data_IF_386694366061
#
_entry.id   IF_386694366061
#
_cell.length_a   1.000
_cell.length_b   1.000
_cell.length_c   1.000
_cell.angle_alpha   90.00
_cell.angle_beta   90.00
_cell.angle_gamma   90.00
#
_symmetry.space_group_name_H-M   'P 1'
#
loop_
_entity.id
_entity.type
_entity.pdbx_description
1 polymer ?
#
# COMPACT_ATOMS: atom_id res chain seq x y z
N UNK A 1 5.74 11.84 -4.46
CA UNK A 1 5.33 13.28 -4.70
C UNK A 1 3.87 13.98 -4.39
N UNK A 2 3.07 13.36 -4.63
CA UNK A 2 1.63 13.82 -4.03
C UNK A 2 1.24 13.60 -2.91
N UNK A 3 2.08 12.62 -1.91
CA UNK A 3 1.64 12.27 -0.59
C UNK A 3 2.64 13.10 0.12
N UNK A 4 4.19 13.50 -0.52
CA UNK A 4 4.84 14.66 0.08
C UNK A 4 3.94 16.41 0.40
N UNK A 5 3.50 16.49 -0.74
CA UNK A 5 2.95 17.48 -1.12
C UNK A 5 1.11 17.63 0.03
N UNK A 6 0.71 16.59 -0.18
CA UNK A 6 -0.21 16.08 0.68
C UNK A 6 -0.15 16.33 2.13
N UNK A 7 1.00 15.75 2.59
CA UNK A 7 1.11 15.70 3.75
C UNK A 7 2.06 17.12 4.25
N UNK A 8 2.36 18.06 3.22
CA UNK A 8 3.01 19.44 3.81
C UNK A 8 1.63 20.45 3.67
N UNK A 9 0.75 19.97 2.75
CA UNK A 9 -0.63 20.96 2.69
C UNK A 9 -1.46 20.23 4.52
N UNK A 10 -0.95 19.32 4.66
CA UNK A 10 -1.85 19.18 6.13
C UNK A 10 -1.14 20.08 7.32
N UNK A 11 0.27 20.35 7.04
CA UNK A 11 1.04 20.63 7.96
C UNK A 11 0.78 22.54 8.11
N UNK A 12 0.43 22.89 6.94
CA UNK A 12 0.25 24.16 6.73
C UNK A 12 -1.44 24.54 7.64
N UNK A 13 -2.13 23.60 7.05
CA UNK A 13 -3.79 23.89 7.13
C UNK A 13 -3.85 23.27 8.56
N UNK A 14 -3.51 23.90 9.37
CA UNK A 14 -3.44 24.09 10.84
C UNK A 14 -4.96 23.92 11.08
N UNK A 15 -5.58 22.66 11.42
CA UNK A 15 -6.71 22.48 12.42
C UNK A 15 -7.87 23.29 12.80
N UNK A 16 -8.39 23.98 11.00
CA UNK A 16 -9.18 24.56 10.76
C UNK A 16 -10.55 23.68 10.10
N UNK A 17 -11.53 23.04 11.07
CA UNK A 17 -12.39 22.29 10.36
C UNK A 17 -12.76 22.98 8.77
N UNK A 18 -12.19 22.63 7.78
CA UNK A 18 -12.83 23.11 6.43
C UNK A 18 -14.08 22.26 5.99
N UNK A 19 -14.89 22.99 6.54
CA UNK A 19 -16.08 22.75 6.40
C UNK A 19 -16.72 22.09 4.59
N UNK A 20 -16.48 21.01 4.07
CA UNK A 20 -16.44 20.90 2.70
C UNK A 20 -18.25 20.40 2.63
N UNK A 21 -18.78 20.70 1.32
CA UNK A 21 -20.08 20.77 1.06
C UNK A 21 -20.70 18.64 1.13
N UNK A 22 -21.50 18.24 1.53
CA UNK A 22 -21.70 16.67 1.47
C UNK A 22 -21.32 16.12 -0.42
N UNK A 23 -21.88 17.15 -1.14
CA UNK A 23 -21.65 16.78 -2.38
C UNK A 23 -20.36 16.38 -2.93
N UNK A 24 -19.34 17.54 -2.49
CA UNK A 24 -17.88 17.72 -2.93
C UNK A 24 -17.32 16.45 -2.21
N UNK A 25 -17.99 15.58 -0.75
CA UNK A 25 -17.22 14.66 -0.31
C UNK A 25 -17.53 13.48 -0.94
N UNK A 26 -18.94 13.29 -1.46
CA UNK A 26 -19.83 12.22 -2.25
C UNK A 26 -18.82 11.71 -3.57
N UNK A 27 -18.44 13.09 -4.10
CA UNK A 27 -18.24 13.06 -5.63
C UNK A 27 -16.49 12.77 -5.38
N UNK A 28 -15.66 13.23 -4.31
CA UNK A 28 -14.70 13.12 -4.46
C UNK A 28 -13.90 11.15 -3.90
N UNK A 29 -15.31 10.56 -3.33
CA UNK A 29 -15.30 9.17 -2.64
C UNK A 29 -15.52 8.74 -4.63
N UNK A 30 -16.25 8.73 -5.05
CA UNK A 30 -16.71 8.20 -6.06
C UNK A 30 -15.50 8.59 -7.31
N UNK A 31 -15.04 9.74 -7.06
CA UNK A 31 -14.00 9.40 -8.39
C UNK A 31 -12.57 9.15 -7.81
N UNK A 32 -12.60 9.21 -6.56
CA UNK A 32 -10.85 7.99 -5.58
C UNK A 32 -11.55 6.32 -6.06
N UNK A 33 -12.65 6.16 -5.56
CA UNK A 33 -12.81 4.68 -5.94
C UNK A 33 -12.83 4.52 -7.45
N UNK A 34 -13.37 5.35 -8.19
CA UNK A 34 -13.69 4.85 -9.75
C UNK A 34 -11.82 5.46 -10.15
N UNK A 35 -10.76 6.05 -10.14
CA UNK A 35 -9.47 5.76 -10.02
C UNK A 35 -8.89 4.56 -9.97
N UNK A 36 -9.34 4.06 -8.29
CA UNK A 36 -8.82 3.15 -7.81
C UNK A 36 -9.18 1.96 -8.64
N UNK A 37 -10.21 1.74 -9.06
CA UNK A 37 -10.93 0.23 -9.75
C UNK A 37 -10.11 0.43 -11.27
N UNK A 38 -10.07 1.79 -11.92
CA UNK A 38 -9.09 1.85 -13.46
C UNK A 38 -7.97 1.84 -12.74
N UNK A 39 -7.33 1.75 -11.87
CA UNK A 39 -5.67 1.54 -11.92
C UNK A 39 -5.52 0.20 -11.40
N UNK A 40 -6.45 -0.45 -10.70
CA UNK A 40 -6.04 -2.16 -10.84
C UNK A 40 -6.51 -2.80 -11.82
N UNK A 41 -8.12 -2.40 -12.80
CA UNK A 41 -8.28 -3.32 -13.32
C UNK A 41 -7.99 -2.63 -14.82
N UNK A 42 -7.65 -1.98 -15.07
CA UNK A 42 -6.40 -1.36 -16.44
C UNK A 42 -5.93 -1.54 -17.21
N UNK A 43 -5.32 -3.28 -16.85
CA UNK A 43 -4.80 -4.25 -17.39
C UNK A 43 -5.34 -5.70 -18.12
N UNK A 44 -6.40 -5.64 -17.00
CA UNK A 44 -7.32 -6.54 -17.45
C UNK A 44 -7.85 -7.11 -18.95
N UNK A 45 -8.10 -5.87 -19.47
CA UNK A 45 -8.89 -5.99 -20.87
C UNK A 45 -7.28 -6.78 -21.84
N UNK A 46 -6.45 -6.34 -21.88
CA UNK A 46 -5.09 -7.21 -22.34
C UNK A 46 -5.16 -8.66 -22.10
N UNK A 47 -5.39 -9.28 -20.98
CA UNK A 47 -5.69 -10.39 -20.93
C UNK A 47 -6.83 -11.31 -21.84
N UNK A 48 -7.64 -10.62 -22.16
CA UNK A 48 -9.32 -11.13 -22.97
C UNK A 48 -9.00 -11.05 -24.45
N UNK A 49 -7.82 -11.06 -24.90
CA UNK A 49 -8.00 -11.03 -26.33
C UNK A 49 -8.09 -9.58 -26.90
N UNK A 50 -8.27 -8.20 -25.97
CA UNK A 50 -7.75 -7.13 -26.32
C UNK A 50 -6.99 -6.31 -26.03
N UNK A 51 -6.04 -6.07 -26.64
CA UNK A 51 -4.67 -6.10 -26.24
C UNK A 51 -4.85 -4.48 -26.19
N UNK A 52 -4.75 -3.78 -25.04
CA UNK A 52 -4.32 -2.24 -25.47
C UNK A 52 -3.54 -1.69 -26.61
N UNK A 53 -3.66 -0.94 -27.16
CA UNK A 53 -3.13 -0.10 -27.52
C UNK A 53 -1.32 0.48 -27.78
N UNK A 54 -0.47 0.11 -28.45
CA UNK A 54 0.56 1.05 -27.03
C UNK A 54 0.36 2.15 -26.84
N UNK A 55 -0.09 2.73 -27.46
CA UNK A 55 -0.40 4.65 -26.50
C UNK A 55 -1.25 4.12 -25.61
N UNK A 56 -2.04 3.56 -25.02
CA UNK A 56 -3.06 3.23 -24.03
C UNK A 56 -2.20 2.65 -23.09
N UNK A 57 -1.29 1.73 -23.48
CA UNK A 57 -0.25 0.87 -22.47
C UNK A 57 0.83 1.95 -22.28
N UNK A 58 1.32 2.87 -22.71
CA UNK A 58 2.20 3.99 -22.12
C UNK A 58 1.47 5.09 -21.36
N UNK A 59 0.33 5.43 -21.39
CA UNK A 59 -0.59 6.10 -20.84
C UNK A 59 -0.78 5.78 -19.26
N UNK A 60 -1.11 4.44 -19.50
CA UNK A 60 -1.02 4.10 -18.44
C UNK A 60 -0.12 3.56 -17.36
N UNK A 61 1.35 2.96 -17.77
CA UNK A 61 2.57 3.18 -17.55
C UNK A 61 2.82 3.95 -16.65
N UNK A 62 2.68 5.07 -17.59
CA UNK A 62 2.91 6.42 -17.01
C UNK A 62 2.13 7.23 -16.12
N UNK A 63 0.91 7.32 -16.14
CA UNK A 63 0.00 7.60 -15.16
C UNK A 63 -0.92 6.97 -14.05
N UNK A 64 -0.73 5.58 -14.34
CA UNK A 64 -1.33 4.57 -13.22
C UNK A 64 -0.70 5.00 -11.73
N UNK A 65 0.66 4.82 -11.45
CA UNK A 65 0.92 5.35 -10.12
C UNK A 65 0.45 7.12 -9.80
N UNK A 66 0.48 7.43 -10.59
CA UNK A 66 0.70 9.26 -9.85
C UNK A 66 -1.08 9.06 -9.64
N UNK A 67 -2.02 8.43 -10.61
CA UNK A 67 -3.59 8.74 -10.41
C UNK A 67 -3.88 7.41 -9.09
N UNK A 68 -3.11 6.89 -8.48
CA UNK A 68 -3.38 5.78 -7.69
C UNK A 68 -3.12 6.40 -6.67
N UNK A 69 -1.37 7.32 -6.81
CA UNK A 69 -1.42 8.26 -5.48
C UNK A 69 -2.24 9.65 -4.95
N UNK A 70 -2.92 9.98 -6.30
CA UNK A 70 -4.44 11.47 -6.05
C UNK A 70 -5.44 10.43 -5.08
N UNK A 71 -5.59 9.40 -5.93
CA UNK A 71 -6.33 8.68 -5.30
C UNK A 71 -6.48 8.64 -3.69
N UNK A 72 -5.15 8.19 -3.48
CA UNK A 72 -5.14 7.35 -1.58
C UNK A 72 -5.09 8.89 -1.20
N UNK A 73 -4.48 10.24 -1.71
CA UNK A 73 -4.57 11.32 -1.03
C UNK A 73 -5.90 12.08 -0.71
N UNK A 74 -6.82 11.72 -1.61
CA UNK A 74 -7.83 12.12 -1.17
C UNK A 74 -8.64 11.56 0.03
N UNK A 75 -8.33 9.77 0.59
CA UNK A 75 -8.72 8.91 1.30
C UNK A 75 -7.87 9.83 2.16
N UNK A 76 -6.81 9.69 2.41
CA UNK A 76 -6.03 10.14 3.61
C UNK A 76 -6.48 11.74 3.95
N UNK A 77 -7.21 13.00 3.21
CA UNK A 77 -7.53 13.80 3.26
C UNK A 77 -9.15 14.16 3.97
N UNK A 78 -9.94 12.92 3.37
CA UNK A 78 -10.95 12.89 4.25
C UNK A 78 -11.21 12.31 5.32
N UNK A 79 -10.41 10.70 5.77
CA UNK A 79 -10.11 10.40 6.85
C UNK A 79 -9.44 11.30 8.08
N UNK A 80 -8.70 12.57 7.51
CA UNK A 80 -8.22 13.40 8.46
C UNK A 80 -9.22 14.63 9.03
N UNK A 81 -9.84 14.92 7.98
CA UNK A 81 -11.06 15.97 8.02
C UNK A 81 -12.18 15.47 8.91
N UNK A 82 -12.19 14.45 9.04
CA UNK A 82 -13.34 13.24 9.33
C UNK A 82 -14.34 13.03 8.70
N UNK A 83 -14.69 13.38 7.61
CA UNK A 83 -15.40 12.49 6.36
C UNK A 83 -15.21 10.77 6.07
N UNK A 84 -13.84 10.57 6.48
CA UNK A 84 -14.18 9.52 6.68
C UNK A 84 -15.07 7.91 7.16
N UNK A 85 -15.91 8.49 8.06
CA UNK A 85 -16.60 7.39 8.86
C UNK A 85 -16.51 6.46 9.34
N UNK A 86 -16.97 5.10 8.79
CA UNK A 86 -16.56 4.04 8.68
C UNK A 86 -15.20 3.73 8.59
N UNK A 87 -14.72 4.05 7.28
CA UNK A 87 -13.28 3.89 6.70
C UNK A 87 -12.22 4.30 7.19
N UNK A 88 -12.19 5.41 7.83
CA UNK A 88 -11.67 6.08 8.94
C UNK A 88 -11.38 4.93 10.50
N UNK A 89 -12.34 4.53 11.13
CA UNK A 89 -12.52 3.46 11.58
C UNK A 89 -11.41 2.43 11.22
N UNK A 90 -11.79 1.68 10.34
CA UNK A 90 -11.11 0.43 9.67
C UNK A 90 -9.79 1.03 9.44
N UNK A 91 -9.74 1.74 9.28
CA UNK A 91 -7.85 2.52 8.62
C UNK A 91 -6.88 2.71 9.90
N UNK A 92 -7.98 3.15 11.36
CA UNK A 92 -6.95 3.78 12.44
C UNK A 92 -6.87 2.11 13.20
N UNK A 93 -7.30 1.34 12.91
CA UNK A 93 -7.84 -0.06 13.58
C UNK A 93 -6.18 -0.64 14.01
N UNK A 94 -5.76 -1.01 15.32
CA UNK A 94 -4.39 -1.24 16.08
C UNK A 94 -3.79 -2.35 15.37
N UNK A 95 -4.19 -2.83 14.85
CA UNK A 95 -4.17 -4.65 13.68
C UNK A 95 -3.35 -4.17 12.75
N UNK A 96 -2.96 -3.24 12.27
CA UNK A 96 -2.40 -2.07 11.22
C UNK A 96 -1.20 -2.00 11.72
N UNK A 97 -0.35 -1.86 13.10
CA UNK A 97 0.32 -0.86 13.36
C UNK A 97 1.07 -2.05 13.12
N UNK A 98 0.96 -3.69 13.69
CA UNK A 98 2.18 -4.70 13.43
C UNK A 98 2.39 -4.89 12.19
N UNK A 99 0.92 -5.12 11.18
CA UNK A 99 1.32 -5.98 9.81
C UNK A 99 2.14 -4.92 9.33
N UNK A 100 2.11 -3.29 9.15
CA UNK A 100 2.39 -2.19 8.58
C UNK A 100 4.53 -2.06 8.87
N UNK A 101 4.41 -2.45 10.21
CA UNK A 101 6.22 -2.86 10.30
C UNK A 101 6.35 -3.61 9.67
N UNK A 102 5.71 -5.28 9.26
CA UNK A 102 6.53 -6.14 8.78
C UNK A 102 6.48 -5.59 7.33
N UNK A 103 5.35 -4.88 6.67
CA UNK A 103 5.57 -4.83 5.68
C UNK A 103 6.44 -4.45 5.00
N UNK A 104 7.58 -3.71 5.88
CA UNK A 104 8.67 -3.58 4.82
C UNK A 104 9.91 -5.14 4.55
N UNK A 105 9.85 -6.08 5.70
CA UNK A 105 10.59 -7.06 5.58
C UNK A 105 10.18 -8.18 4.56
N UNK A 106 8.58 -8.44 4.57
CA UNK A 106 7.75 -8.51 4.01
C UNK A 106 8.03 -8.27 2.16
N UNK A 107 8.35 -7.17 1.82
CA UNK A 107 8.01 -6.28 0.74
C UNK A 107 9.86 -6.85 -0.06
N UNK A 108 10.59 -6.90 0.89
CA UNK A 108 12.05 -8.00 0.66
C UNK A 108 12.38 -8.84 0.20
N UNK A 109 11.44 -9.91 1.06
CA UNK A 109 11.65 -11.12 0.71
C UNK A 109 10.80 -11.93 -0.14
N UNK A 110 9.61 -11.11 -0.52
CA UNK A 110 8.66 -11.35 -1.56
C UNK A 110 8.87 -11.68 -3.19
N UNK A 111 10.05 -10.71 -3.62
CA UNK A 111 10.53 -11.15 -4.62
C UNK A 111 11.27 -12.08 -4.52
N UNK A 112 12.19 -12.39 -4.00
CA UNK A 112 12.88 -13.85 -3.53
C UNK A 112 12.72 -14.95 -3.75
N UNK A 113 11.11 -14.91 -2.86
CA UNK A 113 10.63 -16.20 -2.54
C UNK A 113 9.80 -16.42 -4.20
N UNK A 114 9.00 -15.52 -4.59
CA UNK A 114 8.51 -15.81 -6.17
C UNK A 114 9.71 -16.07 -6.86
N UNK A 115 11.22 -15.26 -6.94
CA UNK A 115 12.13 -15.78 -7.81
C UNK A 115 12.50 -17.41 -7.85
N UNK A 116 12.64 -17.62 -6.35
CA UNK A 116 12.36 -19.38 -6.10
C UNK A 116 11.57 -20.37 -6.62
N UNK A 117 10.42 -19.62 -5.97
CA UNK A 117 9.09 -20.71 -6.81
C UNK A 117 9.11 -20.78 -8.04
N UNK A 118 9.54 -19.32 -9.17
CA UNK A 118 9.53 -19.61 -10.56
C UNK A 118 10.65 -20.40 -10.83
N UNK A 119 11.83 -20.40 -10.72
CA UNK A 119 12.98 -21.17 -10.70
C UNK A 119 12.82 -22.90 -10.91
N UNK A 120 12.17 -22.97 -9.92
CA UNK A 120 11.51 -24.62 -9.83
C UNK A 120 10.35 -25.06 -10.58
N UNK A 121 10.08 -23.93 -11.56
CA UNK A 121 9.05 -24.77 -12.98
C UNK A 121 10.04 -25.39 -13.86
N UNK A 122 9.92 -26.67 -13.75
CA UNK A 122 10.83 -27.53 -15.22
C UNK A 122 10.09 -27.05 -16.35
N UNK A 123 8.16 -27.42 -16.41
CA UNK A 123 7.64 -27.81 -17.44
C UNK A 123 6.42 -26.03 -17.54
N UNK A 124 5.62 -26.39 -19.13
CA UNK A 124 4.37 -25.40 -18.79
C UNK A 124 3.80 -25.62 -18.11
N UNK A 125 3.40 -23.87 -17.05
CA UNK A 125 2.56 -23.51 -16.23
C UNK A 125 0.93 -23.49 -17.22
N UNK A 126 -0.40 -24.64 -16.67
CA UNK A 126 -1.32 -23.78 -16.84
C UNK A 126 -2.05 -22.90 -16.13
N UNK A 127 -2.00 -21.96 -16.78
CA UNK A 127 -2.89 -20.35 -16.22
C UNK A 127 -4.23 -21.00 -15.66
N UNK A 128 -4.78 -21.16 -14.34
CA UNK A 128 -6.21 -21.35 -14.26
C UNK A 128 -6.13 -19.92 -13.05
N UNK A 129 -7.20 -19.41 -13.01
CA UNK A 129 -7.56 -17.76 -11.86
C UNK A 129 -7.64 -18.87 -10.31
N UNK A 130 -8.05 -19.99 -10.43
CA UNK A 130 -8.13 -20.95 -8.94
C UNK A 130 -6.95 -20.86 -8.36
N UNK A 131 -6.26 -21.59 -9.54
CA UNK A 131 -4.88 -21.81 -8.63
C UNK A 131 -3.30 -20.56 -9.20
N UNK A 132 -4.39 -19.44 -9.57
CA UNK A 132 -3.34 -17.91 -9.11
C UNK A 132 -3.68 -17.68 -8.00
N UNK A 133 -5.21 -18.08 -7.96
CA UNK A 133 -5.28 -17.61 -6.04
C UNK A 133 -4.73 -18.26 -4.72
N UNK A 134 -4.74 -19.64 -5.35
CA UNK A 134 -3.96 -20.32 -4.53
C UNK A 134 -2.58 -19.70 -3.86
N UNK A 135 -1.96 -19.58 -5.33
CA UNK A 135 -0.23 -19.12 -5.15
C UNK A 135 -0.03 -17.77 -4.70
N UNK A 136 -1.28 -16.78 -5.22
CA UNK A 136 -0.95 -15.82 -3.94
C UNK A 136 -1.41 -15.46 -2.69
N UNK A 137 -2.33 -16.65 -2.44
CA UNK A 137 -2.13 -16.36 -0.68
C UNK A 137 -1.49 -17.55 -0.40
N UNK A 138 -0.71 -18.40 -1.23
CA UNK A 138 0.75 -19.03 -0.38
C UNK A 138 2.00 -18.50 -0.15
N UNK A 139 2.09 -17.56 -1.44
CA UNK A 139 3.21 -16.24 -1.12
C UNK A 139 3.35 -15.51 -0.43
N UNK A 140 1.95 -14.79 -0.59
CA UNK A 140 1.88 -13.74 0.96
C UNK A 140 1.72 -14.29 2.10
N UNK A 141 1.48 -15.31 2.63
CA UNK A 141 1.33 -16.63 3.57
C UNK A 141 3.16 -16.99 4.05
N UNK A 142 3.80 -16.96 2.98
CA UNK A 142 5.32 -17.35 3.16
C UNK A 142 6.23 -16.28 3.24
N UNK A 143 5.83 -15.21 2.82
CA UNK A 143 6.35 -13.42 2.55
C UNK A 143 6.26 -13.01 4.12
N UNK A 144 4.97 -13.00 4.37
CA UNK A 144 4.73 -12.57 5.82
C UNK A 144 5.33 -13.58 7.24
N UNK A 145 5.29 -14.80 7.11
CA UNK A 145 6.00 -15.54 7.58
C UNK A 145 7.35 -16.13 8.12
N UNK A 146 7.92 -15.46 6.63
CA UNK A 146 9.23 -15.08 6.84
C UNK A 146 9.75 -13.88 7.62
N UNK A 147 9.11 -13.08 7.35
CA UNK A 147 8.88 -11.51 7.29
C UNK A 147 9.24 -11.35 9.60
N UNK A 148 8.33 -12.24 9.78
CA UNK A 148 8.53 -12.49 10.63
C UNK A 148 9.44 -12.94 11.86
N UNK A 149 9.74 -14.17 10.87
CA UNK A 149 10.95 -14.27 11.68
C UNK A 149 12.68 -13.61 11.31
N UNK A 150 12.67 -12.73 10.21
CA UNK A 150 13.51 -12.15 10.12
C UNK A 150 13.53 -10.89 11.31
N UNK A 151 12.43 -10.31 11.34
CA UNK A 151 12.29 -9.50 12.20
C UNK A 151 12.55 -9.69 14.02
N UNK A 152 12.35 -10.89 14.03
CA UNK A 152 12.42 -11.04 15.36
C UNK A 152 13.85 -11.80 15.57
N UNK A 153 14.23 -12.53 14.59
CA UNK A 153 15.89 -12.74 14.75
C UNK A 153 16.91 -11.30 14.18
N UNK A 154 16.31 -10.33 13.96
CA UNK A 154 17.25 -9.42 12.88
C UNK A 154 16.94 -7.82 13.42
N UNK A 155 15.65 -7.61 13.35
CA UNK A 155 15.14 -6.54 13.52
C UNK A 155 15.14 -5.96 14.94
N UNK A 156 14.51 -7.11 15.76
CA UNK A 156 14.46 -6.96 17.15
C UNK A 156 15.91 -6.88 18.20
N UNK A 157 16.70 -7.63 18.31
CA UNK A 157 18.27 -7.71 18.50
C UNK A 157 18.80 -6.30 18.39
N UNK A 158 18.90 -5.94 16.99
CA UNK A 158 19.95 -4.97 16.42
C UNK A 158 19.04 -3.65 17.22
N UNK A 159 18.06 -3.66 16.91
CA UNK A 159 16.81 -1.92 17.30
C UNK A 159 17.02 -2.12 19.31
N UNK A 160 17.53 -2.89 19.68
CA UNK A 160 17.90 -3.15 21.18
C UNK A 160 19.20 -2.57 21.28
N UNK A 161 19.98 -3.20 20.50
CA UNK A 161 21.48 -2.90 20.46
C UNK A 161 21.97 -1.17 20.46
N UNK A 162 21.33 -0.65 19.16
CA UNK A 162 20.97 0.64 19.14
C UNK A 162 20.82 1.51 20.15
N UNK A 163 19.86 1.15 20.89
CA UNK A 163 19.04 1.90 22.34
C UNK A 163 20.56 1.65 22.86
N UNK A 164 20.95 0.77 23.35
CA UNK A 164 22.37 0.50 24.15
C UNK A 164 23.37 1.31 23.64
N UNK A 165 23.42 1.36 22.77
CA UNK A 165 25.14 1.76 22.04
C UNK A 165 24.68 3.61 21.77
N UNK A 166 22.95 3.97 21.50
CA UNK A 166 22.42 5.38 21.28
C UNK A 166 22.30 6.00 22.87
N UNK A 167 22.88 6.82 23.43
CA UNK A 167 22.04 7.38 24.58
C UNK A 167 21.33 8.32 23.92
N UNK A 168 19.81 7.86 24.39
CA UNK A 168 18.79 8.80 24.20
C UNK A 168 19.12 10.14 25.02
N UNK A 169 19.40 11.22 24.47
CA UNK A 169 19.25 12.41 25.06
C UNK A 169 17.99 12.55 26.24
N UNK A 170 18.07 12.64 26.99
CA UNK A 170 17.26 12.59 28.15
C UNK A 170 16.03 13.80 28.04
N UNK A 171 14.52 13.29 27.73
CA UNK A 171 13.18 14.23 27.07
C UNK A 171 13.45 14.79 29.40
N UNK A 172 13.81 15.82 28.75
CA UNK A 172 13.32 16.73 29.74
C UNK A 172 11.84 17.43 29.39
N UNK A 173 11.02 16.27 30.74
CA UNK A 173 9.68 16.72 31.07
C UNK A 173 9.55 18.64 31.40
N UNK A 174 9.12 18.80 30.55
CA UNK A 174 8.31 20.45 30.88
C UNK A 174 6.61 20.43 30.38
#
# INVERSE_FOLDING_TARGET
MVGMAMGYLLLRIKKQSFKLHPSVVIIGWCAATAIGMACVYGLYGGYNNHPLSPTENAVYMALCRFAWAVSLSWVVFACHYGYGGWINDFLSWELWIPMSRLTYSAYLLHPIIITIYISNFATNYFFSIYMLAFEVAAIITLAYTAAILLAVSIEFPFGNLEKMLVPSPDKKTK
#
